data_IF_369609456506
#
_entry.id   IF_369609456506
#
_cell.length_a   1.000
_cell.length_b   1.000
_cell.length_c   1.000
_cell.angle_alpha   90.00
_cell.angle_beta   90.00
_cell.angle_gamma   90.00
#
_symmetry.space_group_name_H-M   'P 1'
#
loop_
_entity.id
_entity.type
_entity.pdbx_description
1 polymer ?
#
# COMPACT_ATOMS: atom_id res chain seq x y z
N UNK A 1 -9.89 35.07 -24.03
CA UNK A 1 -9.57 34.94 -23.07
C UNK A 1 -9.16 33.57 -23.06
N UNK A 2 -8.55 32.94 -22.97
CA UNK A 2 -8.23 31.59 -22.51
C UNK A 2 -7.31 31.53 -21.87
N UNK A 3 -8.10 31.85 -20.41
CA UNK A 3 -7.51 30.83 -18.89
C UNK A 3 -8.13 29.17 -18.73
N UNK A 4 -8.64 29.26 -19.93
CA UNK A 4 -8.69 27.76 -19.98
C UNK A 4 -7.02 26.64 -19.85
N UNK A 5 -6.51 27.86 -20.05
CA UNK A 5 -4.92 26.53 -20.44
C UNK A 5 -3.97 27.77 -19.17
N UNK A 6 -4.67 28.11 -18.26
CA UNK A 6 -4.21 28.27 -16.57
C UNK A 6 -3.29 27.32 -16.40
N UNK A 7 -1.97 27.07 -16.63
CA UNK A 7 -0.79 25.95 -16.32
C UNK A 7 -1.06 25.88 -14.73
N UNK A 8 -1.17 26.44 -14.20
CA UNK A 8 -1.26 26.72 -12.44
C UNK A 8 -2.70 25.35 -12.21
N UNK A 9 -4.05 26.24 -13.05
CA UNK A 9 -5.14 25.62 -11.88
C UNK A 9 -4.70 23.88 -12.64
N UNK A 10 -4.00 23.21 -14.14
CA UNK A 10 -3.69 22.20 -14.58
C UNK A 10 -2.94 21.58 -13.62
N UNK A 11 -2.09 21.92 -12.91
CA UNK A 11 -1.28 21.49 -12.48
C UNK A 11 -1.94 21.35 -10.96
N UNK A 12 -2.42 21.80 -10.68
CA UNK A 12 -2.79 21.85 -9.06
C UNK A 12 -3.91 20.44 -9.55
N UNK A 13 -4.62 20.89 -10.22
CA UNK A 13 -5.56 19.13 -10.97
C UNK A 13 -5.01 17.86 -11.01
N UNK A 14 -3.82 18.08 -11.59
CA UNK A 14 -3.15 16.92 -11.60
C UNK A 14 -2.13 16.29 -10.39
N UNK A 15 -1.90 17.11 -9.47
CA UNK A 15 -1.49 17.16 -8.27
C UNK A 15 -2.14 16.18 -7.20
N UNK A 16 -3.90 16.48 -7.49
CA UNK A 16 -4.65 16.13 -6.66
C UNK A 16 -5.23 14.50 -7.09
N UNK A 17 -5.09 14.73 -8.65
CA UNK A 17 -5.18 12.93 -9.02
C UNK A 17 -4.17 12.20 -8.69
N UNK A 18 -2.98 12.88 -8.65
CA UNK A 18 -1.71 11.85 -8.35
C UNK A 18 -1.83 11.34 -6.90
N UNK A 19 -2.07 12.55 -6.05
CA UNK A 19 -2.48 12.64 -4.86
C UNK A 19 -3.53 11.43 -4.46
N UNK A 20 -4.57 11.22 -4.69
CA UNK A 20 -5.93 10.24 -4.60
C UNK A 20 -5.19 8.90 -5.53
N UNK A 21 -4.37 8.91 -6.68
CA UNK A 21 -3.87 7.72 -7.14
C UNK A 21 -3.13 6.89 -6.09
N UNK A 22 -2.00 7.68 -5.35
CA UNK A 22 -0.86 7.08 -4.06
C UNK A 22 -1.80 6.57 -3.42
N UNK A 23 -3.42 7.29 -2.85
CA UNK A 23 -3.70 7.24 -1.36
C UNK A 23 -4.54 5.73 -1.76
N UNK A 24 -4.86 5.65 -3.10
CA UNK A 24 -5.89 4.31 -3.65
C UNK A 24 -4.91 3.19 -3.22
N UNK A 25 -3.23 3.55 -3.94
CA UNK A 25 -2.20 2.15 -4.12
C UNK A 25 -1.83 2.17 -2.45
N UNK A 26 -1.68 3.06 -1.96
CA UNK A 26 -1.14 2.88 -0.42
C UNK A 26 -2.32 1.41 0.59
N UNK A 27 -3.86 2.13 -0.08
CA UNK A 27 -4.96 1.55 0.62
C UNK A 27 -4.90 0.32 0.08
N UNK A 28 -4.75 -0.01 -0.90
CA UNK A 28 -4.91 -1.68 -1.78
C UNK A 28 -3.56 -2.46 -1.14
N UNK A 29 -2.60 -1.60 -1.16
CA UNK A 29 -1.13 -2.49 -0.53
C UNK A 29 -1.59 -2.93 1.13
N UNK A 30 -2.23 -1.65 1.65
CA UNK A 30 -2.97 -2.33 3.23
C UNK A 30 -3.26 -3.14 3.52
N UNK A 31 -4.58 -3.07 2.88
CA UNK A 31 -5.94 -3.91 2.46
C UNK A 31 -5.52 -5.43 2.09
N UNK A 32 -4.36 -5.51 1.22
CA UNK A 32 -4.00 -6.86 0.42
C UNK A 32 -2.65 -7.00 1.73
N UNK A 33 -2.39 -6.72 2.53
CA UNK A 33 -1.37 -6.96 3.82
C UNK A 33 -2.35 -7.14 4.31
N UNK A 34 -3.33 -6.89 4.96
CA UNK A 34 -4.55 -7.48 5.76
C UNK A 34 -5.23 -8.65 5.58
N UNK A 35 -5.30 -8.79 4.25
CA UNK A 35 -6.20 -10.15 3.97
C UNK A 35 -4.91 -11.21 4.14
N UNK A 36 -3.93 -10.86 3.81
CA UNK A 36 -2.08 -11.98 3.90
C UNK A 36 -2.17 -12.33 5.33
N UNK A 37 -1.99 -10.97 6.52
CA UNK A 37 -2.13 -11.61 7.18
C UNK A 37 -3.02 -12.36 8.25
N UNK A 38 -4.10 -12.07 7.77
CA UNK A 38 -5.28 -13.11 8.28
C UNK A 38 -5.24 -14.33 7.57
N UNK A 39 -5.00 -14.60 6.61
CA UNK A 39 -4.91 -15.85 5.64
C UNK A 39 -4.15 -16.79 6.62
N UNK A 40 -2.83 -15.89 6.91
CA UNK A 40 -1.56 -16.65 7.82
C UNK A 40 -1.86 -17.03 9.00
N UNK A 41 -2.44 -16.31 9.87
CA UNK A 41 -2.88 -16.52 10.86
C UNK A 41 -4.46 -17.32 10.74
N UNK A 42 -5.28 -17.75 10.05
CA UNK A 42 -5.92 -18.61 9.99
C UNK A 42 -5.28 -20.06 9.50
N UNK A 43 -4.24 -20.35 8.54
CA UNK A 43 -3.37 -21.20 8.33
C UNK A 43 -2.66 -21.72 9.90
N UNK A 44 -2.14 -21.20 10.51
CA UNK A 44 -1.46 -21.28 11.74
C UNK A 44 -2.38 -21.70 13.21
N UNK A 45 -3.19 -21.47 12.79
CA UNK A 45 -4.58 -21.82 13.78
C UNK A 45 -5.32 -23.16 13.54
N UNK A 46 -5.39 -23.55 12.36
CA UNK A 46 -6.06 -24.79 11.74
C UNK A 46 -4.90 -25.94 11.18
N UNK A 47 -3.38 -25.54 10.89
CA UNK A 47 -2.27 -26.47 10.37
C UNK A 47 -1.23 -25.61 11.37
N UNK A 48 -0.90 -26.11 12.19
CA UNK A 48 0.19 -25.86 13.10
C UNK A 48 1.54 -26.45 12.69
N UNK A 49 1.89 -26.46 11.42
CA UNK A 49 2.92 -27.36 10.87
C UNK A 49 4.54 -26.24 11.04
N UNK A 50 4.24 -24.61 11.76
CA UNK A 50 5.08 -23.98 12.00
C UNK A 50 4.66 -23.72 13.32
N UNK A 51 5.89 -22.88 14.29
CA UNK A 51 5.85 -22.80 15.19
C UNK A 51 5.88 -21.15 15.57
N UNK A 52 5.57 -20.35 16.56
CA UNK A 52 4.90 -19.14 16.44
C UNK A 52 6.28 -17.86 16.44
N UNK A 53 7.48 -18.77 16.21
CA UNK A 53 8.62 -17.79 15.36
C UNK A 53 8.42 -17.68 14.07
N UNK A 54 8.12 -18.73 13.67
CA UNK A 54 8.23 -18.96 12.01
C UNK A 54 6.85 -17.80 12.27
N UNK A 55 5.27 -18.13 12.41
CA UNK A 55 4.37 -17.05 12.51
C UNK A 55 4.56 -15.56 12.38
N UNK A 56 5.35 -15.61 13.80
CA UNK A 56 5.79 -13.90 13.72
C UNK A 56 6.80 -13.63 12.77
N UNK A 57 7.50 -14.13 12.26
CA UNK A 57 8.07 -13.53 11.16
C UNK A 57 7.72 -13.88 9.59
N UNK A 58 6.76 -14.33 9.32
CA UNK A 58 5.99 -14.76 8.09
C UNK A 58 4.67 -12.90 8.43
N UNK A 59 4.32 -12.53 9.54
CA UNK A 59 3.40 -11.53 9.91
C UNK A 59 4.66 -10.32 9.62
N UNK A 60 5.65 -10.37 9.91
CA UNK A 60 6.34 -9.04 10.25
C UNK A 60 6.80 -8.77 8.81
N UNK A 61 6.83 -9.47 8.04
CA UNK A 61 7.66 -9.93 6.66
C UNK A 61 6.86 -9.53 5.85
N UNK A 62 4.92 -9.78 6.00
CA UNK A 62 3.77 -8.85 5.67
C UNK A 62 4.03 -7.45 5.62
N UNK A 63 4.57 -7.38 6.74
CA UNK A 63 4.52 -5.68 7.32
C UNK A 63 5.50 -5.08 6.37
N UNK A 64 6.66 -5.38 6.26
CA UNK A 64 7.94 -4.88 5.99
C UNK A 64 8.02 -4.58 4.33
N UNK A 65 6.86 -5.66 3.97
CA UNK A 65 6.92 -5.37 2.27
C UNK A 65 6.26 -4.78 1.87
N UNK A 66 4.96 -4.36 2.72
CA UNK A 66 3.80 -3.49 2.62
C UNK A 66 4.33 -2.26 2.74
N UNK A 67 5.65 -1.85 4.00
CA UNK A 67 6.11 -0.24 4.17
C UNK A 67 7.22 0.06 2.86
N UNK A 68 7.45 -1.44 2.12
CA UNK A 68 8.41 -1.22 1.27
C UNK A 68 7.68 -0.54 -0.23
N UNK A 69 6.88 -1.12 -0.07
CA UNK A 69 6.15 -1.37 -1.34
C UNK A 69 5.31 0.44 -1.54
N UNK A 70 4.55 0.59 -0.02
CA UNK A 70 3.86 1.82 0.40
C UNK A 70 5.31 3.44 0.07
N UNK A 71 6.69 3.03 0.41
CA UNK A 71 7.46 3.83 -0.04
C UNK A 71 7.98 4.04 -1.21
N UNK A 72 7.74 2.85 -1.99
CA UNK A 72 7.98 2.97 -3.47
C UNK A 72 6.80 3.90 -4.30
N UNK A 73 5.77 4.02 -3.72
CA UNK A 73 4.53 4.63 -4.26
C UNK A 73 4.37 6.31 -3.94
N UNK A 74 5.34 5.90 -2.62
CA UNK A 74 5.36 7.65 -2.14
C UNK A 74 6.02 8.58 -3.11
N UNK A 75 7.57 7.91 -2.88
CA UNK A 75 8.60 8.34 -3.40
C UNK A 75 9.00 8.53 -5.08
N UNK A 76 7.68 7.79 -5.89
CA UNK A 76 7.71 8.42 -7.15
C UNK A 76 7.15 9.29 -7.58
N UNK A 77 7.78 10.25 -8.30
CA UNK A 77 6.87 11.28 -9.40
C UNK A 77 6.93 11.09 -10.45
N UNK A 78 5.94 11.88 -10.60
CA UNK A 78 5.22 11.80 -12.00
C UNK A 78 5.13 13.19 -12.88
#
# INVERSE_FOLDING_TARGET
>A
MNNENNPNLTEMIREIHDGVAREMYCKGIDDFATLMKAAINQDWATNTTYGPITYNRLIDKCNEIAEQLKAGVENERY
#
